data_IF_816216926535
#
_entry.id   IF_816216926535
#
_cell.length_a   1.000
_cell.length_b   1.000
_cell.length_c   1.000
_cell.angle_alpha   90.00
_cell.angle_beta   90.00
_cell.angle_gamma   90.00
#
_symmetry.space_group_name_H-M   'P 1'
#
loop_
_entity.id
_entity.type
_entity.pdbx_description
1 polymer ?
#
# COMPACT_ATOMS: atom_id res chain seq x y z
N UNK A 1 -10.59 -16.51 -23.93
CA UNK A 1 -10.29 -15.12 -23.34
C UNK A 1 -9.98 -15.55 -22.12
N UNK A 2 -8.21 -14.77 -21.90
CA UNK A 2 -7.87 -15.08 -20.79
C UNK A 2 -7.52 -14.39 -19.66
N UNK A 3 -7.87 -14.93 -18.62
CA UNK A 3 -8.13 -14.84 -17.17
C UNK A 3 -7.55 -13.64 -16.72
N UNK A 4 -6.67 -13.61 -17.37
CA UNK A 4 -4.89 -12.77 -17.22
C UNK A 4 -5.37 -11.37 -17.12
N UNK A 5 -6.01 -11.27 -18.32
CA UNK A 5 -6.48 -10.05 -19.16
C UNK A 5 -7.49 -9.12 -18.43
N UNK A 6 -8.30 -10.09 -17.16
CA UNK A 6 -9.84 -9.35 -17.10
C UNK A 6 -8.92 -8.74 -15.38
N UNK A 7 -8.50 -10.16 -14.40
CA UNK A 7 -7.78 -10.09 -12.98
C UNK A 7 -6.73 -9.15 -12.82
N UNK A 8 -5.86 -8.74 -14.05
CA UNK A 8 -4.84 -7.34 -13.39
C UNK A 8 -5.15 -6.45 -13.38
N UNK A 9 -6.19 -5.71 -14.26
CA UNK A 9 -6.84 -4.55 -14.09
C UNK A 9 -8.10 -4.62 -13.62
N UNK A 10 -8.36 -5.29 -12.82
CA UNK A 10 -9.50 -5.41 -11.43
C UNK A 10 -8.46 -5.64 -10.14
N UNK A 11 -7.63 -6.11 -10.43
CA UNK A 11 -6.81 -6.15 -9.15
C UNK A 11 -6.07 -4.46 -8.54
N UNK A 12 -5.64 -4.00 -10.07
CA UNK A 12 -4.79 -3.03 -9.97
C UNK A 12 -6.03 -1.43 -9.52
N UNK A 13 -7.42 -1.85 -10.50
CA UNK A 13 -8.51 -0.92 -10.07
C UNK A 13 -9.17 -0.98 -8.42
N UNK A 14 -8.64 -2.14 -8.00
CA UNK A 14 -9.11 -1.96 -6.41
C UNK A 14 -8.37 -1.52 -5.66
N UNK A 15 -7.11 -1.92 -6.00
CA UNK A 15 -6.32 -1.20 -4.77
C UNK A 15 -6.13 0.41 -5.41
N UNK A 16 -6.54 0.82 -6.18
CA UNK A 16 -6.51 2.28 -6.66
C UNK A 16 -7.80 2.90 -5.96
N UNK A 17 -8.94 2.24 -6.05
CA UNK A 17 -10.15 2.50 -5.49
C UNK A 17 -10.37 2.70 -4.20
N UNK A 18 -9.55 1.70 -3.11
CA UNK A 18 -9.54 1.47 -1.71
C UNK A 18 -8.61 2.04 -1.49
N UNK A 19 -7.56 2.33 -1.97
CA UNK A 19 -6.25 3.43 -1.68
C UNK A 19 -6.91 5.17 -1.58
N UNK A 20 -7.80 5.17 -2.88
CA UNK A 20 -8.83 6.32 -2.89
C UNK A 20 -9.46 6.54 -1.40
N UNK A 21 -10.78 5.52 -1.45
CA UNK A 21 -11.50 5.58 -0.30
C UNK A 21 -10.81 5.69 1.21
N UNK A 22 -9.66 4.85 1.50
CA UNK A 22 -8.74 5.22 2.81
C UNK A 22 -8.45 6.60 2.56
N UNK A 23 -7.90 6.72 1.71
CA UNK A 23 -7.23 8.35 1.70
C UNK A 23 -8.18 9.22 2.06
N UNK A 24 -9.33 9.31 1.57
CA UNK A 24 -10.44 10.29 2.00
C UNK A 24 -11.21 10.41 2.57
N UNK A 25 -11.60 9.12 3.35
CA UNK A 25 -11.99 9.01 4.74
C UNK A 25 -11.06 9.19 5.91
N UNK A 26 -9.95 8.65 5.77
CA UNK A 26 -8.98 8.94 6.75
C UNK A 26 -8.46 10.49 7.43
N UNK A 27 -8.68 10.87 5.69
CA UNK A 27 -7.42 12.63 5.63
C UNK A 27 -9.31 13.11 6.42
N UNK A 28 -9.98 13.15 6.05
CA UNK A 28 -11.49 13.87 6.29
C UNK A 28 -11.35 13.50 7.56
N UNK A 29 -11.31 12.23 8.27
CA UNK A 29 -11.51 12.11 10.12
C UNK A 29 -10.46 12.64 10.52
N UNK A 30 -9.13 12.60 9.99
CA UNK A 30 -8.16 13.43 10.79
C UNK A 30 -7.90 15.06 10.45
N UNK A 31 -8.98 15.57 9.74
CA UNK A 31 -8.53 16.53 9.39
C UNK A 31 -8.10 17.78 10.91
N UNK A 32 -8.37 17.57 12.30
CA UNK A 32 -8.05 18.12 13.58
C UNK A 32 -6.96 17.85 14.05
N UNK A 33 -6.05 16.85 13.71
CA UNK A 33 -4.94 16.17 14.13
C UNK A 33 -3.95 15.93 13.35
N UNK A 34 -3.20 17.09 13.03
CA UNK A 34 -2.03 17.41 11.83
C UNK A 34 -1.14 16.12 12.23
N UNK A 35 -0.55 15.99 13.64
CA UNK A 35 0.12 14.61 13.75
C UNK A 35 0.01 13.84 13.48
N UNK A 36 -1.35 12.81 13.69
CA UNK A 36 -1.95 11.54 12.87
C UNK A 36 -1.77 11.62 11.49
N UNK A 37 -2.52 12.78 11.26
CA UNK A 37 -2.40 13.19 9.52
C UNK A 37 -0.96 12.90 8.83
N UNK A 38 0.34 13.08 9.09
CA UNK A 38 1.40 13.08 8.88
C UNK A 38 1.64 11.18 9.09
N UNK A 39 1.44 10.54 10.14
CA UNK A 39 1.33 8.90 10.04
C UNK A 39 0.56 8.40 9.00
N UNK A 40 -0.84 8.65 8.86
CA UNK A 40 -1.65 8.14 7.95
C UNK A 40 -1.10 8.19 6.60
N UNK A 41 -0.61 9.46 6.02
CA UNK A 41 -0.16 10.16 4.91
C UNK A 41 1.16 8.92 4.61
N UNK A 42 1.89 8.76 5.97
CA UNK A 42 3.03 7.97 5.52
C UNK A 42 2.43 6.31 5.34
N UNK A 43 1.80 5.81 5.93
CA UNK A 43 1.05 4.77 6.01
C UNK A 43 0.56 4.69 4.49
N UNK A 44 -0.54 5.09 3.92
CA UNK A 44 -1.01 5.28 2.36
C UNK A 44 0.20 5.46 1.31
N UNK A 45 1.24 6.17 1.34
CA UNK A 45 2.25 6.30 0.40
C UNK A 45 3.65 4.91 0.51
N UNK A 46 3.26 4.17 2.02
CA UNK A 46 4.39 2.96 1.93
C UNK A 46 3.21 1.56 1.28
N UNK A 47 1.81 1.80 1.68
CA UNK A 47 1.16 1.01 1.19
C UNK A 47 0.79 0.91 -0.57
N UNK A 48 1.27 2.04 -1.22
CA UNK A 48 1.51 2.31 -2.87
C UNK A 48 2.25 2.02 -3.40
N UNK A 49 3.50 2.14 -2.45
CA UNK A 49 4.71 1.57 -2.71
C UNK A 49 4.80 0.12 -2.71
N UNK A 50 4.32 -0.51 -2.14
CA UNK A 50 4.27 -1.53 -1.46
C UNK A 50 3.34 -2.81 -2.96
N UNK A 51 2.22 -1.63 -3.24
CA UNK A 51 1.05 -2.51 -4.00
C UNK A 51 2.42 -1.95 -5.63
N UNK A 52 2.59 -0.86 -5.85
CA UNK A 52 3.92 -1.03 -6.78
C UNK A 52 4.74 -2.24 -6.94
N UNK A 53 5.30 -2.72 -5.72
CA UNK A 53 6.67 -4.21 -5.95
C UNK A 53 5.65 -5.11 -6.26
N UNK A 54 4.08 -5.01 -5.57
CA UNK A 54 3.89 -6.73 -5.44
C UNK A 54 2.83 -6.67 -6.86
N UNK A 55 2.23 -5.49 -7.49
CA UNK A 55 1.87 -5.61 -8.83
C UNK A 55 3.62 -5.91 -10.03
N UNK A 56 4.50 -5.01 -9.56
CA UNK A 56 6.02 -5.89 -10.54
C UNK A 56 6.18 -7.10 -10.20
N UNK A 57 6.03 -7.53 -9.26
CA UNK A 57 6.04 -8.75 -8.50
C UNK A 57 5.29 -10.35 -9.75
N UNK A 58 4.07 -10.04 -9.16
CA UNK A 58 2.67 -10.61 -9.71
C UNK A 58 2.93 -10.63 -11.25
N UNK A 59 3.25 -9.37 -12.00
CA UNK A 59 2.51 -8.85 -12.93
C UNK A 59 3.96 -8.81 -14.34
N UNK A 60 4.98 -9.03 -13.78
CA UNK A 60 5.85 -8.91 -14.61
C UNK A 60 6.25 -8.81 -16.40
N UNK A 61 5.84 -10.39 -16.31
CA UNK A 61 5.28 -10.69 -17.49
C UNK A 61 4.30 -10.40 -18.59
N UNK A 62 3.23 -9.16 -18.04
CA UNK A 62 1.78 -8.64 -18.28
C UNK A 62 2.55 -7.45 -18.67
N UNK A 63 3.32 -6.75 -17.89
CA UNK A 63 4.13 -5.31 -18.02
C UNK A 63 5.22 -5.54 -18.86
N UNK A 64 5.16 -6.68 -20.01
CA UNK A 64 6.80 -6.58 -20.89
C UNK A 64 7.96 -6.40 -20.47
N UNK A 65 8.26 -6.48 -18.77
CA UNK A 65 9.53 -6.20 -18.76
C UNK A 65 10.15 -7.48 -18.39
N UNK A 66 11.16 -7.54 -19.39
CA UNK A 66 12.39 -8.43 -19.31
C UNK A 66 13.19 -8.37 -17.99
N UNK A 67 12.59 -9.19 -17.12
CA UNK A 67 13.72 -9.18 -16.24
C UNK A 67 14.32 -10.24 -16.36
N UNK A 68 15.75 -10.08 -15.94
CA UNK A 68 16.62 -11.08 -16.62
C UNK A 68 16.51 -12.43 -15.24
N UNK A 69 17.06 -12.77 -14.80
CA UNK A 69 16.81 -13.86 -13.52
C UNK A 69 15.52 -13.40 -12.84
N UNK A 70 14.14 -13.90 -13.44
CA UNK A 70 13.02 -13.26 -13.06
C UNK A 70 12.76 -13.53 -11.63
N UNK A 71 13.59 -14.93 -11.11
CA UNK A 71 13.45 -15.24 -9.74
C UNK A 71 14.00 -13.89 -8.66
N UNK A 72 15.77 -13.82 -9.42
CA UNK A 72 16.02 -12.52 -8.31
C UNK A 72 15.24 -11.52 -8.04
N UNK A 73 14.58 -10.78 -9.28
CA UNK A 73 13.73 -9.70 -9.46
C UNK A 73 12.52 -9.88 -8.36
N UNK A 74 11.88 -10.94 -8.76
CA UNK A 74 10.48 -11.01 -7.73
C UNK A 74 10.95 -11.01 -6.46
N UNK A 75 12.14 -11.90 -5.93
CA UNK A 75 12.20 -12.05 -4.41
C UNK A 75 12.39 -10.63 -4.21
N UNK A 76 13.09 -9.80 -4.58
CA UNK A 76 13.59 -8.23 -4.00
C UNK A 76 12.58 -7.83 -4.31
N UNK A 77 11.44 -7.57 -5.36
CA UNK A 77 10.15 -7.11 -5.47
C UNK A 77 9.44 -7.24 -4.19
N UNK A 78 9.14 -8.61 -3.73
CA UNK A 78 8.59 -9.25 -2.34
C UNK A 78 9.27 -8.86 -1.52
N UNK A 79 10.40 -8.69 -1.02
CA UNK A 79 11.26 -8.01 -0.06
C UNK A 79 10.89 -6.73 0.17
N UNK A 80 10.83 -5.79 -0.87
CA UNK A 80 10.19 -4.00 -0.83
C UNK A 80 9.19 -4.03 -0.27
N UNK A 81 8.21 -4.83 -0.86
CA UNK A 81 6.90 -4.76 -0.40
C UNK A 81 6.80 -5.07 0.69
N UNK A 82 7.61 -6.32 1.38
CA UNK A 82 7.66 -6.57 3.17
C UNK A 82 8.01 -5.60 3.65
N UNK A 83 9.24 -4.83 3.25
CA UNK A 83 9.91 -3.53 4.16
C UNK A 83 8.62 -2.22 4.24
N UNK A 84 7.75 -1.89 3.12
CA UNK A 84 6.59 -1.24 2.97
C UNK A 84 6.16 -1.06 3.86
N UNK A 85 5.15 -2.82 3.73
CA UNK A 85 3.82 -2.68 4.46
C UNK A 85 4.57 -2.90 6.29
N UNK A 86 5.61 -3.44 6.68
CA UNK A 86 6.27 -3.80 8.23
C UNK A 86 6.29 -1.71 8.55
N UNK A 87 6.75 -0.81 7.46
CA UNK A 87 6.86 0.96 7.57
C UNK A 87 5.08 1.40 8.11
N UNK A 88 4.52 0.55 6.76
CA UNK A 88 3.13 0.88 7.02
C UNK A 88 2.47 0.43 8.35
N UNK A 89 2.50 -0.91 8.70
CA UNK A 89 2.04 -1.40 9.65
C UNK A 89 2.39 -0.41 11.36
N UNK A 90 3.84 -0.16 11.24
CA UNK A 90 4.34 0.83 12.32
C UNK A 90 3.47 2.02 12.48
N UNK A 91 3.72 2.61 11.13
CA UNK A 91 2.54 4.07 11.35
C UNK A 91 1.25 3.95 11.63
N UNK A 92 0.58 2.90 11.41
CA UNK A 92 -0.66 2.58 11.71
C UNK A 92 -0.65 2.07 13.51
N UNK A 93 0.28 1.25 13.44
CA UNK A 93 0.61 1.31 15.12
C UNK A 93 1.01 2.18 16.07
N UNK A 94 1.41 2.97 15.82
CA UNK A 94 1.94 4.88 16.20
C UNK A 94 0.47 5.53 16.44
N UNK A 95 -0.08 5.52 15.43
CA UNK A 95 -1.17 6.36 15.06
C UNK A 95 -2.31 5.93 15.63
N UNK A 96 -2.53 4.56 16.21
CA UNK A 96 -3.41 3.51 17.26
C UNK A 96 -3.29 4.23 18.55
N UNK A 97 -1.94 3.62 18.55
CA UNK A 97 -1.25 4.58 19.96
C UNK A 97 -1.88 6.14 20.61
N UNK A 98 -1.47 6.65 19.63
CA UNK A 98 -1.43 8.11 19.61
C UNK A 98 -3.00 8.81 19.92
N UNK A 99 -4.14 8.43 19.46
CA UNK A 99 -5.44 7.97 19.28
C UNK A 99 -5.64 7.74 20.67
N UNK A 100 -5.00 6.14 21.47
CA UNK A 100 -5.78 5.73 22.42
C UNK A 100 -5.40 6.89 23.74
N UNK A 101 -3.98 6.96 23.70
CA UNK A 101 -3.32 8.05 25.00
C UNK A 101 -4.39 9.10 24.92
N UNK A 102 -5.42 9.96 24.38
CA UNK A 102 -6.49 10.61 24.85
C UNK A 102 -7.40 10.28 25.61
N UNK A 103 -7.74 11.41 26.43
CA UNK A 103 -8.73 10.67 27.95
C UNK A 103 -10.16 11.01 26.79
N UNK A 104 -11.01 9.76 27.21
CA UNK A 104 -12.51 10.47 26.82
C UNK A 104 -13.06 10.88 28.44
N UNK A 105 -13.20 12.17 28.51
CA UNK A 105 -13.65 13.39 29.03
C UNK A 105 -15.38 12.66 28.92
#
# INVERSE_FOLDING_TARGET
>A
MSFEAEVIPLFIGGVIAVSAIEFFLGWRSLRHRKDLRGLFAGHVVAMLLGFFFLIRSLFANWLGLSLGIASISNSVNIGLFGLCWAVSALCVAVMLSRLAAVPRY
#
